data_IF_825535147165
#
_entry.id   IF_825535147165
#
_cell.length_a   1.000
_cell.length_b   1.000
_cell.length_c   1.000
_cell.angle_alpha   90.00
_cell.angle_beta   90.00
_cell.angle_gamma   90.00
#
_symmetry.space_group_name_H-M   'P 1'
#
loop_
_entity.id
_entity.type
_entity.pdbx_description
1 polymer ?
#
# COMPACT_ATOMS: atom_id res chain seq x y z
N UNK A 1 15.58 -2.12 -1.08
CA UNK A 1 14.63 -1.78 -1.25
C UNK A 1 14.04 -1.99 0.09
N UNK A 2 14.66 -3.00 0.83
CA UNK A 2 14.60 -4.18 2.42
C UNK A 2 14.28 -2.51 3.31
N UNK A 3 15.78 -1.91 3.76
CA UNK A 3 15.69 -0.84 4.82
C UNK A 3 14.63 0.06 4.26
N UNK A 4 14.36 0.89 3.05
CA UNK A 4 13.29 1.64 2.93
C UNK A 4 11.79 1.17 3.19
N UNK A 5 11.78 -0.18 3.03
CA UNK A 5 10.29 -0.67 3.47
C UNK A 5 10.40 -0.91 4.76
N UNK A 6 11.08 -1.25 5.80
CA UNK A 6 11.06 -1.03 6.99
C UNK A 6 10.75 0.34 7.91
N UNK A 7 11.17 1.32 7.19
CA UNK A 7 11.55 2.54 7.71
C UNK A 7 9.72 2.73 7.22
N UNK A 8 9.37 2.63 5.80
CA UNK A 8 7.83 2.94 5.74
C UNK A 8 6.82 2.10 6.93
N UNK A 9 7.39 1.21 6.90
CA UNK A 9 6.41 0.05 8.05
C UNK A 9 6.57 0.40 9.54
N UNK A 10 7.46 0.98 10.01
CA UNK A 10 7.87 1.12 11.14
C UNK A 10 6.52 3.01 11.27
N UNK A 11 6.91 3.69 10.69
CA UNK A 11 5.48 4.83 10.45
C UNK A 11 3.99 4.46 10.31
N UNK A 12 4.18 3.51 9.63
CA UNK A 12 2.16 2.85 8.81
C UNK A 12 2.04 2.11 10.54
N UNK A 13 2.73 1.82 11.42
CA UNK A 13 3.02 1.31 12.12
C UNK A 13 2.22 2.24 13.90
N UNK A 14 3.29 3.09 13.84
CA UNK A 14 2.90 4.75 14.24
C UNK A 14 1.65 5.31 14.20
N UNK A 15 1.42 5.59 12.73
CA UNK A 15 0.19 6.07 12.44
C UNK A 15 -0.90 4.84 12.53
N UNK A 16 -1.45 3.69 12.56
CA UNK A 16 -2.29 2.89 13.24
C UNK A 16 -2.29 3.08 14.23
N UNK A 17 -1.51 3.72 15.34
CA UNK A 17 -1.48 3.46 16.85
C UNK A 17 -2.22 4.97 17.17
N UNK A 18 -1.87 6.11 16.09
CA UNK A 18 -2.66 7.36 16.60
C UNK A 18 -4.72 7.16 15.66
N UNK A 19 -4.32 6.53 14.57
CA UNK A 19 -5.49 6.52 13.96
C UNK A 19 -6.51 6.70 14.45
N UNK A 20 -7.30 6.06 15.82
CA UNK A 20 -8.67 6.38 16.33
C UNK A 20 -8.17 8.00 17.04
N UNK A 21 -7.64 8.77 16.76
CA UNK A 21 -7.15 10.16 17.68
C UNK A 21 -7.70 10.62 16.05
N UNK A 22 -7.30 10.69 15.36
CA UNK A 22 -7.09 10.80 14.11
C UNK A 22 -9.11 10.73 13.52
N UNK A 23 -8.97 9.97 13.64
CA UNK A 23 -10.48 9.56 13.06
C UNK A 23 -11.69 10.14 14.46
N UNK A 24 -11.33 10.59 15.27
CA UNK A 24 -11.82 11.91 16.29
C UNK A 24 -12.23 12.90 15.51
N UNK A 25 -11.10 13.06 15.39
CA UNK A 25 -10.79 14.79 14.38
C UNK A 25 -11.47 15.05 13.36
N UNK A 26 -11.30 13.55 12.48
CA UNK A 26 -12.12 13.82 11.05
C UNK A 26 -13.30 13.60 11.29
N UNK A 27 -14.30 13.02 12.18
CA UNK A 27 -15.75 13.30 12.89
C UNK A 27 -16.27 14.52 13.26
N UNK A 28 -15.65 15.19 13.73
CA UNK A 28 -15.82 16.25 14.69
C UNK A 28 -15.24 17.48 13.08
N UNK A 29 -14.69 17.07 12.46
CA UNK A 29 -14.61 18.47 10.98
C UNK A 29 -15.57 17.55 10.00
N UNK A 30 -16.31 16.45 9.87
CA UNK A 30 -17.53 16.14 9.01
C UNK A 30 -18.62 16.88 9.36
N UNK A 31 -19.00 17.00 11.11
CA UNK A 31 -19.96 16.83 11.86
C UNK A 31 -20.28 18.59 11.02
N UNK A 32 -18.65 19.55 11.36
CA UNK A 32 -18.71 21.17 11.63
C UNK A 32 -19.17 21.38 9.85
N UNK A 33 -18.84 20.46 9.04
CA UNK A 33 -19.01 20.65 7.40
C UNK A 33 -20.34 20.42 6.67
N UNK A 34 -21.36 19.36 7.88
CA UNK A 34 -22.77 19.19 7.57
C UNK A 34 -23.69 20.52 8.10
N UNK A 35 -23.07 20.75 9.23
CA UNK A 35 -23.67 22.19 9.48
C UNK A 35 -23.66 23.30 9.08
N UNK A 36 -22.85 23.46 7.49
CA UNK A 36 -22.24 24.14 6.92
C UNK A 36 -21.20 25.06 7.96
N UNK A 37 -20.81 25.20 9.03
CA UNK A 37 -19.69 25.75 10.05
C UNK A 37 -18.53 25.68 9.34
N UNK A 38 -18.02 26.57 8.05
CA UNK A 38 -16.81 27.01 7.58
C UNK A 38 -15.61 26.79 8.49
N UNK A 39 -16.23 28.13 9.59
CA UNK A 39 -14.70 28.13 10.69
C UNK A 39 -14.25 26.94 11.37
N UNK A 40 -15.52 26.02 11.96
CA UNK A 40 -15.29 25.23 12.66
C UNK A 40 -14.04 23.96 11.94
N UNK A 41 -14.71 23.46 10.51
CA UNK A 41 -14.12 22.66 9.75
C UNK A 41 -12.49 23.48 9.27
N UNK A 42 -12.39 25.14 9.37
CA UNK A 42 -10.62 25.26 9.28
C UNK A 42 -10.35 24.70 10.68
N UNK A 43 -10.67 24.68 11.32
CA UNK A 43 -10.11 24.40 13.14
C UNK A 43 -9.48 23.09 13.27
N UNK A 44 -10.46 22.57 12.99
CA UNK A 44 -10.38 20.93 13.04
C UNK A 44 -9.05 20.70 12.04
N UNK A 45 -9.43 21.08 10.79
CA UNK A 45 -8.19 20.76 10.27
C UNK A 45 -6.84 21.05 10.53
N UNK A 46 -6.93 22.64 10.57
CA UNK A 46 -5.58 22.95 11.60
C UNK A 46 -5.14 22.23 13.44
N UNK A 47 -6.00 21.65 13.61
CA UNK A 47 -6.04 20.67 14.28
C UNK A 47 -5.37 19.63 14.08
N UNK A 48 -5.82 18.61 13.29
CA UNK A 48 -5.01 17.66 12.85
C UNK A 48 -4.15 17.54 11.96
N UNK A 49 -3.78 18.75 11.74
CA UNK A 49 -2.67 18.91 10.94
C UNK A 49 -1.63 18.74 11.98
N UNK A 50 -1.80 20.01 13.15
CA UNK A 50 -1.03 20.34 14.28
C UNK A 50 -0.61 18.76 15.19
N UNK A 51 -1.65 17.58 15.00
CA UNK A 51 -1.77 16.79 15.96
C UNK A 51 -0.39 15.95 15.08
N UNK A 52 -0.82 15.74 13.53
CA UNK A 52 -0.21 14.66 12.72
C UNK A 52 1.52 15.38 12.85
N UNK A 53 1.94 16.87 12.88
CA UNK A 53 2.93 17.22 13.09
C UNK A 53 3.94 17.17 14.68
N UNK A 54 2.95 17.07 15.54
CA UNK A 54 3.49 16.92 17.28
C UNK A 54 3.65 15.08 17.10
N UNK A 55 3.08 14.43 16.45
CA UNK A 55 3.19 13.03 16.27
C UNK A 55 3.97 12.07 15.86
N UNK A 56 5.08 13.35 14.70
CA UNK A 56 5.50 12.98 13.90
C UNK A 56 5.08 12.00 12.60
N UNK A 57 3.62 12.09 12.35
CA UNK A 57 2.99 11.37 11.74
C UNK A 57 3.34 12.24 10.39
N UNK A 58 4.10 11.46 8.80
CA UNK A 58 3.91 11.93 7.62
C UNK A 58 3.44 10.69 6.87
N UNK A 59 2.91 11.22 6.05
CA UNK A 59 1.75 10.10 5.38
C UNK A 59 2.70 10.24 3.78
N UNK A 60 3.64 10.86 3.73
CA UNK A 60 4.77 10.81 2.26
C UNK A 60 5.76 9.79 3.21
N UNK A 61 5.71 9.74 3.90
CA UNK A 61 6.93 8.72 4.17
C UNK A 61 6.60 7.54 4.16
N UNK A 62 4.98 7.23 3.86
CA UNK A 62 4.48 5.86 3.41
C UNK A 62 4.20 5.70 2.18
N UNK A 63 4.45 6.62 1.15
CA UNK A 63 4.31 7.07 -0.28
C UNK A 63 5.88 6.80 -1.42
N UNK A 64 6.88 7.27 -0.13
CA UNK A 64 8.14 6.52 -0.78
C UNK A 64 8.49 5.39 -0.78
N UNK A 65 8.12 4.34 -0.63
CA UNK A 65 8.32 3.20 -1.40
C UNK A 65 7.59 2.54 -2.14
N UNK A 66 6.07 2.64 -2.58
CA UNK A 66 5.34 2.73 -4.11
C UNK A 66 6.58 3.34 -4.91
N UNK A 67 6.33 5.03 -4.90
CA UNK A 67 7.51 5.82 -5.54
C UNK A 67 8.80 5.45 -5.89
N UNK A 68 9.58 4.88 -5.05
CA UNK A 68 10.80 4.21 -4.97
C UNK A 68 10.89 2.97 -6.13
N UNK A 69 9.63 2.38 -5.94
CA UNK A 69 9.67 1.23 -6.56
C UNK A 69 9.19 1.34 -8.54
N UNK A 70 8.46 2.67 -8.26
CA UNK A 70 7.46 2.89 -10.07
C UNK A 70 8.99 2.92 -11.07
N UNK A 71 9.53 3.66 -10.66
CA UNK A 71 10.84 3.28 -11.77
C UNK A 71 11.72 2.16 -12.13
N UNK A 72 11.68 1.56 -11.01
CA UNK A 72 12.20 -0.17 -10.80
C UNK A 72 11.36 -0.81 -11.89
N UNK A 73 10.00 -0.95 -11.37
CA UNK A 73 9.38 -1.62 -12.25
C UNK A 73 9.14 -1.01 -13.53
N UNK A 74 9.27 0.32 -13.94
CA UNK A 74 9.33 0.19 -15.10
C UNK A 74 10.38 0.16 -16.05
N UNK A 75 11.48 0.62 -15.70
CA UNK A 75 12.90 0.00 -16.41
C UNK A 75 12.71 -1.51 -16.67
N UNK A 76 12.40 -2.39 -15.80
CA UNK A 76 12.15 -3.49 -16.13
C UNK A 76 11.31 -4.14 -16.72
N UNK A 77 9.68 -3.34 -16.62
CA UNK A 77 8.58 -3.69 -17.69
C UNK A 77 9.25 -3.43 -19.25
N UNK A 78 10.13 -2.57 -19.45
CA UNK A 78 10.22 -1.99 -20.81
C UNK A 78 11.20 -2.65 -21.15
N UNK A 79 11.80 -3.32 -20.07
CA UNK A 79 13.37 -4.08 -20.60
C UNK A 79 12.68 -5.42 -21.25
N UNK A 80 11.82 -6.13 -20.29
CA UNK A 80 11.55 -7.25 -20.41
C UNK A 80 10.32 -7.44 -22.01
N UNK A 81 9.54 -6.02 -22.40
CA UNK A 81 8.79 -5.61 -23.16
C UNK A 81 9.79 -5.84 -24.29
N UNK A 82 11.11 -4.76 -24.41
CA UNK A 82 11.90 -4.96 -25.62
C UNK A 82 12.00 -6.31 -25.72
N UNK A 83 12.92 -6.98 -25.05
CA UNK A 83 12.86 -8.36 -25.48
C UNK A 83 12.42 -9.46 -25.70
N UNK A 84 11.58 -9.00 -25.29
CA UNK A 84 10.18 -9.53 -26.21
C UNK A 84 9.74 -9.81 -27.73
N UNK A 85 9.69 -8.16 -27.84
CA UNK A 85 9.50 -7.37 -29.08
C UNK A 85 10.42 -8.02 -29.85
N UNK A 86 12.08 -8.00 -29.96
CA UNK A 86 13.29 -8.62 -30.26
C UNK A 86 13.12 -9.67 -29.93
N UNK A 87 12.72 -10.73 -30.10
CA UNK A 87 12.77 -12.34 -29.29
C UNK A 87 14.15 -13.29 -29.12
N UNK A 88 14.70 -12.75 -28.18
CA UNK A 88 15.84 -13.40 -27.63
C UNK A 88 15.35 -14.74 -27.59
N UNK A 89 16.48 -15.61 -28.41
CA UNK A 89 16.34 -16.96 -28.18
C UNK A 89 16.46 -17.68 -26.64
N UNK A 90 17.09 -17.25 -26.05
CA UNK A 90 16.62 -17.10 -24.67
C UNK A 90 15.41 -16.74 -23.58
N UNK A 91 14.68 -16.21 -24.42
CA UNK A 91 12.97 -16.34 -23.84
C UNK A 91 12.15 -16.86 -24.59
N UNK A 92 12.25 -17.55 -25.65
CA UNK A 92 11.55 -18.88 -26.34
C UNK A 92 11.64 -19.84 -25.87
N UNK A 93 12.51 -20.15 -25.08
CA UNK A 93 12.75 -21.86 -24.49
C UNK A 93 12.71 -21.06 -22.83
N UNK A 94 13.11 -20.33 -22.62
CA UNK A 94 13.56 -20.14 -21.19
C UNK A 94 12.26 -19.88 -20.17
N UNK A 95 10.89 -20.55 -20.66
CA UNK A 95 10.08 -20.32 -19.80
C UNK A 95 9.99 -22.01 -18.69
N UNK A 96 8.98 -22.34 -17.84
CA UNK A 96 8.69 -23.18 -17.09
C UNK A 96 7.11 -24.09 -17.19
N UNK A 97 7.31 -25.38 -17.25
CA UNK A 97 5.76 -25.64 -16.87
C UNK A 97 4.75 -25.49 -17.81
N UNK A 98 3.89 -24.38 -17.69
CA UNK A 98 3.04 -24.20 -19.19
C UNK A 98 3.13 -23.09 -19.88
N UNK A 99 4.38 -21.90 -19.66
CA UNK A 99 4.78 -21.10 -20.01
C UNK A 99 5.75 -20.91 -20.78
N UNK A 100 5.61 -22.08 -21.44
CA UNK A 100 7.55 -21.79 -22.44
C UNK A 100 8.42 -21.09 -23.27
N UNK A 101 7.10 -20.43 -23.75
CA UNK A 101 7.77 -19.36 -24.53
C UNK A 101 7.36 -17.55 -23.86
N UNK A 102 8.43 -17.12 -23.16
CA UNK A 102 7.87 -15.88 -22.70
C UNK A 102 7.72 -14.63 -23.18
N UNK A 103 7.51 -14.67 -24.49
CA UNK A 103 7.62 -13.73 -25.44
C UNK A 103 6.07 -13.85 -25.68
N UNK A 104 5.56 -14.84 -25.67
CA UNK A 104 4.11 -14.30 -26.33
C UNK A 104 3.05 -14.03 -24.66
N UNK A 105 2.10 -13.83 -24.52
CA UNK A 105 1.40 -14.05 -23.94
C UNK A 105 0.68 -14.90 -22.89
N UNK A 106 0.46 -15.17 -22.22
CA UNK A 106 -0.08 -16.35 -21.15
C UNK A 106 -1.23 -17.20 -22.15
N UNK A 107 -1.17 -18.47 -22.53
CA UNK A 107 -2.23 -18.87 -23.38
C UNK A 107 -3.67 -19.20 -22.47
N UNK A 108 -3.20 -19.83 -21.20
CA UNK A 108 -3.83 -20.45 -19.98
C UNK A 108 -4.25 -19.48 -18.89
N UNK A 109 -4.06 -17.99 -19.51
CA UNK A 109 -4.32 -17.34 -17.96
C UNK A 109 -4.14 -17.75 -16.53
N UNK A 110 -3.23 -18.33 -16.94
CA UNK A 110 -2.83 -19.13 -15.20
C UNK A 110 -1.93 -18.28 -14.24
N UNK A 111 -0.91 -17.48 -14.91
CA UNK A 111 -0.08 -16.23 -14.25
C UNK A 111 -0.88 -15.75 -13.99
N UNK A 112 -2.11 -14.65 -14.49
CA UNK A 112 -2.97 -13.36 -13.91
C UNK A 112 -3.58 -14.40 -13.08
N UNK A 113 -4.16 -15.60 -13.03
CA UNK A 113 -4.92 -15.78 -11.90
C UNK A 113 -4.43 -16.12 -10.58
N UNK A 114 -2.88 -16.82 -10.55
CA UNK A 114 -2.19 -17.38 -9.20
C UNK A 114 -2.09 -15.73 -9.06
N UNK A 115 -1.66 -14.77 -9.54
CA UNK A 115 -1.17 -13.56 -8.90
C UNK A 115 -2.24 -12.93 -8.48
N UNK A 116 -3.31 -12.81 -9.23
CA UNK A 116 -5.07 -12.50 -8.36
C UNK A 116 -5.17 -12.61 -7.21
N UNK A 117 -4.95 -14.15 -6.77
CA UNK A 117 -5.38 -14.97 -5.90
C UNK A 117 -4.18 -14.55 -4.52
N UNK A 118 -3.02 -14.53 -4.99
CA UNK A 118 -1.96 -14.07 -4.19
C UNK A 118 -1.93 -12.92 -3.29
N UNK A 119 -2.30 -11.69 -4.29
CA UNK A 119 -2.82 -10.49 -3.99
C UNK A 119 -4.17 -10.71 -2.78
N UNK A 120 -5.03 -11.56 -3.31
CA UNK A 120 -6.18 -11.05 -2.80
C UNK A 120 -5.49 -11.90 -1.07
N UNK A 121 -5.16 -12.98 -1.17
CA UNK A 121 -4.50 -13.26 0.68
C UNK A 121 -4.08 -12.36 1.18
N UNK A 122 -3.08 -11.43 0.36
CA UNK A 122 -2.06 -10.64 1.02
C UNK A 122 -3.25 -9.68 1.31
N UNK A 123 -3.78 -9.24 0.93
CA UNK A 123 -4.76 -8.14 1.62
C UNK A 123 -5.86 -8.64 3.00
N UNK A 124 -5.88 -10.24 2.73
CA UNK A 124 -7.37 -10.70 3.65
C UNK A 124 -6.04 -10.75 4.70
N UNK A 125 -4.72 -10.78 4.62
CA UNK A 125 -3.75 -10.88 6.01
C UNK A 125 -3.38 -10.20 6.26
N UNK A 126 -3.27 -9.04 5.84
CA UNK A 126 -3.32 -7.41 6.37
C UNK A 126 -4.42 -6.71 7.20
N UNK A 127 -5.20 -7.64 6.77
CA UNK A 127 -6.92 -7.06 7.22
C UNK A 127 -6.92 -7.91 8.59
N UNK A 128 -6.79 -9.00 8.31
CA UNK A 128 -6.80 -10.05 9.97
C UNK A 128 -6.06 -9.89 10.75
N UNK A 129 -4.73 -9.08 10.36
CA UNK A 129 -3.96 -8.52 11.33
C UNK A 129 -4.44 -7.10 11.94
N UNK A 130 -4.62 -6.37 10.97
CA UNK A 130 -5.36 -4.96 11.74
C UNK A 130 -6.29 -5.37 13.12
N UNK A 131 -7.20 -6.50 12.38
CA UNK A 131 -8.71 -6.65 13.33
C UNK A 131 -8.09 -7.01 14.81
N UNK A 132 -6.73 -7.72 14.37
CA UNK A 132 -6.71 -8.63 15.48
C UNK A 132 -5.75 -7.80 16.77
N UNK A 133 -5.28 -6.82 15.91
CA UNK A 133 -4.53 -5.38 16.76
C UNK A 133 -5.74 -4.74 17.48
N UNK A 134 -6.53 -4.41 16.78
CA UNK A 134 -7.86 -3.49 17.12
C UNK A 134 -8.74 -3.95 18.32
N UNK A 135 -9.01 -5.13 18.06
CA UNK A 135 -10.03 -6.07 19.13
C UNK A 135 -9.41 -7.18 20.37
N UNK A 136 -8.03 -7.50 20.05
CA UNK A 136 -7.68 -9.10 21.03
C UNK A 136 -6.90 -8.23 21.82
N UNK A 137 -5.48 -7.14 21.02
CA UNK A 137 -4.70 -6.73 21.84
C UNK A 137 -5.20 -5.07 23.25
N UNK A 138 -5.74 -4.22 22.62
CA UNK A 138 -6.14 -3.45 23.81
C UNK A 138 -7.55 -4.62 24.95
N UNK A 139 -7.80 -5.66 24.61
CA UNK A 139 -8.12 -6.31 26.05
C UNK A 139 -7.41 -7.46 26.69
N UNK A 140 -6.14 -7.10 26.75
CA UNK A 140 -4.85 -7.91 27.18
C UNK A 140 -4.00 -6.78 27.84
N UNK A 141 -4.42 -5.41 27.94
CA UNK A 141 -3.74 -3.87 28.21
C UNK A 141 -4.40 -3.22 29.09
N UNK A 142 -5.85 -3.51 29.70
CA UNK A 142 -6.72 -2.85 30.39
C UNK A 142 -6.87 -4.41 32.05
#
# INVERSE_FOLDING_TARGET
>A
MFPLVIISQRNAAKMNNYMPQMQILQLKMTEARQIGNHLDVARYSQELMAFMKEKGLNPFKNMLVPLAQMPLFISFFMGLRQMANVPVDSLREGGMLWFTDLTLPDQYYGLPLITSFTLWVTIEVIYLCTIIKMYIIPAYVY
#
